data_IF_814506689188
#
_entry.id   IF_814506689188
#
_cell.length_a   1.000
_cell.length_b   1.000
_cell.length_c   1.000
_cell.angle_alpha   90.00
_cell.angle_beta   90.00
_cell.angle_gamma   90.00
#
_symmetry.space_group_name_H-M   'P 1'
#
loop_
_entity.id
_entity.type
_entity.pdbx_description
1 polymer ?
#
# COMPACT_ATOMS: atom_id res chain seq x y z
N UNK A 1 3.17 -8.80 -0.94
CA UNK A 1 3.38 -9.11 -0.17
C UNK A 1 3.11 -8.24 0.99
N UNK A 2 3.05 -8.51 2.04
CA UNK A 2 3.40 -8.21 3.49
C UNK A 2 4.45 -8.01 4.17
N UNK A 3 4.85 -6.50 4.64
CA UNK A 3 5.82 -6.16 5.44
C UNK A 3 5.94 -5.04 5.97
N UNK A 4 6.98 -5.52 7.37
CA UNK A 4 6.98 -4.10 8.53
C UNK A 4 7.87 -2.98 8.18
N UNK A 5 7.48 -1.63 8.00
CA UNK A 5 8.72 -0.97 7.58
C UNK A 5 9.33 -0.25 9.30
N UNK A 6 10.50 -0.22 9.74
CA UNK A 6 10.80 1.19 10.79
C UNK A 6 10.51 2.37 10.29
N UNK A 7 9.33 3.21 11.17
CA UNK A 7 9.46 4.49 11.06
C UNK A 7 9.90 5.37 12.25
N UNK A 8 11.60 5.66 12.47
CA UNK A 8 11.51 6.23 13.55
C UNK A 8 11.88 5.55 14.93
N UNK A 9 11.46 4.38 15.05
CA UNK A 9 11.15 3.13 15.99
C UNK A 9 9.72 2.78 16.11
N UNK A 10 9.07 3.01 15.19
CA UNK A 10 7.52 2.82 15.24
C UNK A 10 7.33 1.33 13.71
N UNK A 11 7.08 0.46 14.00
CA UNK A 11 7.02 -0.70 12.81
C UNK A 11 5.44 -0.57 12.61
N UNK A 12 5.79 0.22 11.31
CA UNK A 12 4.65 0.25 10.13
C UNK A 12 4.04 -0.82 9.43
N UNK A 13 2.70 -1.44 9.43
CA UNK A 13 2.64 -2.74 8.58
C UNK A 13 2.38 -2.23 6.85
N UNK A 14 2.87 -2.78 6.09
CA UNK A 14 3.07 -2.63 4.47
C UNK A 14 2.11 -3.30 4.16
N UNK A 15 0.93 -2.73 3.40
CA UNK A 15 0.76 -3.98 2.24
C UNK A 15 0.89 -3.55 0.80
N UNK A 16 2.07 -4.31 -0.40
CA UNK A 16 2.34 -4.23 -1.31
C UNK A 16 2.12 -4.78 -2.66
N UNK A 17 1.69 -4.40 -3.78
CA UNK A 17 1.22 -5.15 -4.43
C UNK A 17 1.98 -4.85 -5.78
N UNK A 18 1.77 -5.42 -6.91
CA UNK A 18 2.69 -5.75 -8.17
C UNK A 18 4.34 -5.45 -7.80
N UNK A 19 4.76 -6.23 -8.86
CA UNK A 19 6.49 -6.01 -8.56
C UNK A 19 7.32 -5.02 -9.82
N UNK A 20 6.68 -4.40 -10.82
CA UNK A 20 6.91 -3.66 -12.03
C UNK A 20 5.79 -2.11 -12.30
N UNK A 21 6.05 -1.11 -12.76
CA UNK A 21 5.68 0.03 -12.72
C UNK A 21 6.43 1.17 -11.48
N UNK A 22 6.07 2.32 -12.05
CA UNK A 22 6.43 3.37 -10.84
C UNK A 22 5.67 3.22 -9.40
N UNK A 23 6.14 3.76 -8.52
CA UNK A 23 5.71 3.63 -7.28
C UNK A 23 4.50 4.53 -7.27
N UNK A 24 4.14 3.37 -6.59
CA UNK A 24 2.61 4.38 -5.89
C UNK A 24 2.02 4.33 -4.37
N UNK A 25 1.97 5.12 -3.43
CA UNK A 25 2.08 5.37 -2.07
C UNK A 25 0.59 5.53 -1.83
N UNK A 26 -0.25 5.16 -1.38
CA UNK A 26 -1.57 5.08 -0.62
C UNK A 26 -1.56 5.23 0.41
N UNK A 27 -1.99 6.64 1.07
CA UNK A 27 -2.38 6.61 2.77
C UNK A 27 -4.04 7.02 2.80
N UNK A 28 -4.85 5.71 3.53
CA UNK A 28 -6.08 5.75 4.14
C UNK A 28 -6.31 7.89 4.91
N UNK A 29 -7.33 7.46 4.98
CA UNK A 29 -7.96 8.24 5.75
C UNK A 29 -7.90 7.62 7.22
N UNK A 30 -8.30 8.94 7.89
CA UNK A 30 -8.50 8.43 9.64
C UNK A 30 -10.08 7.55 9.65
N UNK A 31 -9.95 6.27 10.83
CA UNK A 31 -10.25 5.17 11.35
C UNK A 31 -11.06 4.29 9.89
N UNK A 32 -9.41 4.48 8.95
CA UNK A 32 -9.97 3.10 8.23
C UNK A 32 -8.53 2.68 7.97
N UNK A 33 -8.39 1.45 7.23
CA UNK A 33 -7.20 0.50 7.24
C UNK A 33 -6.96 0.10 5.86
N UNK A 34 -5.65 -0.08 5.29
CA UNK A 34 -4.87 -0.36 4.41
C UNK A 34 -5.58 -1.48 3.28
N UNK A 35 -5.65 -2.35 3.98
CA UNK A 35 -6.26 -3.60 3.30
C UNK A 35 -7.78 -3.42 2.54
N UNK A 36 -8.48 -2.09 2.83
CA UNK A 36 -9.77 -1.51 1.79
C UNK A 36 -8.61 -1.37 0.35
N UNK A 37 -7.86 -1.19 0.40
CA UNK A 37 -6.69 -0.24 -1.12
C UNK A 37 -6.80 -1.31 -1.78
N UNK A 38 -7.04 -3.11 -1.42
CA UNK A 38 -7.02 -3.92 -2.18
C UNK A 38 -8.52 -4.03 -2.81
N UNK A 39 -9.48 -3.84 -2.47
CA UNK A 39 -10.69 -4.16 -3.00
C UNK A 39 -11.38 -2.66 -3.93
N UNK A 40 -10.92 -1.35 -3.45
CA UNK A 40 -11.07 -0.09 -4.01
C UNK A 40 -10.37 -0.02 -4.92
N UNK A 41 -9.59 0.51 -5.22
CA UNK A 41 -8.11 1.09 -5.75
C UNK A 41 -7.39 0.32 -6.64
N UNK A 42 -7.29 -1.01 -5.92
CA UNK A 42 -5.91 -1.50 -6.28
C UNK A 42 -6.28 -2.48 -7.87
N UNK A 43 -7.86 -2.45 -8.49
CA UNK A 43 -7.97 -2.78 -10.10
C UNK A 43 -7.58 -1.63 -10.67
N UNK A 44 -7.70 -0.30 -10.46
CA UNK A 44 -7.42 0.52 -11.58
C UNK A 44 -6.02 0.83 -11.37
N UNK A 45 -5.31 0.76 -10.57
CA UNK A 45 -3.78 1.06 -10.73
C UNK A 45 -2.68 -0.42 -10.19
N UNK A 46 -3.01 -1.32 -10.72
CA UNK A 46 -2.44 -2.69 -10.63
C UNK A 46 -1.71 -2.50 -11.96
N UNK A 47 -2.37 -2.36 -13.06
CA UNK A 47 -1.38 -2.61 -13.98
C UNK A 47 -0.52 -1.74 -14.52
N UNK A 48 0.05 -0.24 -13.91
CA UNK A 48 0.47 0.60 -14.33
C UNK A 48 1.67 0.74 -13.01
N UNK A 49 1.55 0.48 -11.95
CA UNK A 49 2.21 0.79 -10.88
C UNK A 49 2.06 -0.20 -9.66
N UNK A 50 3.64 0.06 -8.94
CA UNK A 50 4.40 -1.10 -7.95
C UNK A 50 3.41 -0.08 -6.59
N UNK A 51 2.63 -0.57 -5.81
CA UNK A 51 1.73 -0.15 -5.39
C UNK A 51 1.60 -0.62 -3.85
N UNK A 52 2.17 0.77 -2.96
CA UNK A 52 2.16 0.58 -1.40
C UNK A 52 1.22 1.17 -0.57
N UNK A 53 0.60 0.71 0.28
CA UNK A 53 0.01 1.33 1.29
C UNK A 53 -0.61 1.24 2.45
N UNK A 54 -0.66 1.73 3.10
CA UNK A 54 -0.32 2.55 4.51
C UNK A 54 -1.49 2.68 5.10
#
# INVERSE_FOLDING_TARGET
MQKNINLRGHEVFTFQWSKRGEALVILHGGLSHSEKVKKYLLPAVKRDFKVFAY
#
